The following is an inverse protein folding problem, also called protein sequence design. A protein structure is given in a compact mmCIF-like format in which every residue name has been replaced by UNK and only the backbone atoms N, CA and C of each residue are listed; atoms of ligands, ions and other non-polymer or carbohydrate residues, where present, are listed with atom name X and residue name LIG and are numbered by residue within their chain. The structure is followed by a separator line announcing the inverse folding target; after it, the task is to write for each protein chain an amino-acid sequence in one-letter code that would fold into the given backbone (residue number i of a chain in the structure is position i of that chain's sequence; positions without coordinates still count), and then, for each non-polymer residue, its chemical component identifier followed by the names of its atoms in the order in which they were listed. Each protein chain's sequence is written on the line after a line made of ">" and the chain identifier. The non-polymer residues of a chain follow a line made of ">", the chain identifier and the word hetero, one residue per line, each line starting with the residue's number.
data_IF_796115699138
#
_entry.id   IF_796115699138
#
_cell.length_a   1.000
_cell.length_b   1.000
_cell.length_c   1.000
_cell.angle_alpha   90.00
_cell.angle_beta   90.00
_cell.angle_gamma   90.00
#
_symmetry.space_group_name_H-M   'P 1'
#
loop_
_entity.id
_entity.type
_entity.pdbx_description
1 polymer ?
#
# COMPACT_ATOMS: atom_id res chain seq x y z
N UNK A 1 1.51 25.21 3.87
CA UNK A 1 2.01 24.27 4.53
C UNK A 1 3.14 25.27 5.51
N UNK A 2 2.60 24.89 6.90
CA UNK A 2 3.72 26.05 7.74
C UNK A 2 4.87 25.08 8.03
N UNK A 3 5.92 26.64 7.94
CA UNK A 3 7.63 25.71 8.58
C UNK A 3 7.68 24.69 9.16
N UNK A 4 6.84 24.56 10.52
CA UNK A 4 7.08 23.90 11.53
C UNK A 4 6.53 22.24 10.99
N UNK A 5 5.35 22.43 10.25
CA UNK A 5 4.64 21.07 10.05
C UNK A 5 5.62 20.28 8.61
N UNK A 6 6.00 21.18 7.95
CA UNK A 6 7.23 20.85 6.82
C UNK A 6 8.76 20.00 7.42
N UNK A 7 9.20 20.66 8.51
CA UNK A 7 9.94 19.75 9.13
C UNK A 7 9.71 18.60 10.03
N UNK A 8 8.13 18.77 10.81
CA UNK A 8 7.96 17.27 11.02
C UNK A 8 7.88 16.33 10.18
N UNK A 9 7.25 16.65 9.36
CA UNK A 9 7.11 15.51 7.71
C UNK A 9 8.49 15.07 7.16
N UNK A 10 9.89 15.95 7.10
CA UNK A 10 11.03 15.49 7.11
C UNK A 10 11.58 14.97 7.74
N UNK A 11 11.06 14.99 9.43
CA UNK A 11 11.57 13.66 10.25
C UNK A 11 10.75 12.51 10.20
N UNK A 12 9.83 12.42 9.99
CA UNK A 12 9.40 11.62 10.09
C UNK A 12 9.69 10.50 8.77
N UNK A 13 10.12 11.14 7.97
CA UNK A 13 10.19 10.63 6.53
C UNK A 13 11.86 10.14 6.77
N UNK A 14 12.61 10.63 7.38
CA UNK A 14 13.82 10.56 8.23
C UNK A 14 13.97 9.35 9.07
N UNK A 15 13.37 9.41 9.87
CA UNK A 15 12.63 7.94 10.53
C UNK A 15 12.14 7.15 10.44
N UNK A 16 11.59 7.25 9.50
CA UNK A 16 10.90 5.68 8.03
C UNK A 16 11.82 4.89 7.70
N UNK A 17 12.73 5.89 7.08
CA UNK A 17 13.87 5.31 6.21
C UNK A 17 14.95 4.49 7.31
N UNK A 18 15.35 5.02 8.54
CA UNK A 18 15.70 4.01 9.01
C UNK A 18 15.01 2.52 9.38
N UNK A 19 13.76 2.79 9.42
CA UNK A 19 12.78 1.45 9.61
C UNK A 19 12.68 0.00 8.21
N UNK A 20 12.80 0.92 7.60
CA UNK A 20 12.43 0.37 6.34
C UNK A 20 13.53 0.12 4.98
N UNK A 21 13.20 -0.24 4.17
CA UNK A 21 14.20 -0.36 2.89
C UNK A 21 13.33 -1.42 1.57
N UNK A 22 13.53 -0.93 0.33
CA UNK A 22 13.42 -1.27 -0.54
C UNK A 22 13.89 -2.62 -0.82
N UNK A 23 13.49 -3.68 -1.65
CA UNK A 23 14.21 -4.80 -1.96
C UNK A 23 13.42 -5.83 -3.03
N UNK A 24 13.94 -6.57 -3.92
CA UNK A 24 13.31 -7.13 -4.93
C UNK A 24 12.79 -8.29 -3.87
N UNK A 25 11.56 -8.64 -5.49
CA UNK A 25 10.35 -9.55 -5.09
C UNK A 25 10.68 -10.26 -6.27
N UNK A 26 9.03 -11.50 -6.23
CA UNK A 26 9.24 -12.32 -7.36
C UNK A 26 7.75 -11.60 -8.25
N UNK A 27 7.71 -10.86 -7.59
CA UNK A 27 6.45 -9.59 -7.81
C UNK A 27 6.88 -8.48 -8.47
N UNK A 28 8.19 -7.53 -8.15
CA UNK A 28 8.72 -6.90 -8.49
C UNK A 28 9.59 -6.27 -7.19
N UNK A 29 9.03 -4.75 -6.60
CA UNK A 29 10.20 -4.44 -5.88
C UNK A 29 8.61 -4.36 -4.26
N UNK A 30 9.48 -4.87 -2.96
CA UNK A 30 9.16 -4.98 -1.91
C UNK A 30 9.60 -3.71 -0.60
N UNK A 31 8.81 -3.50 0.36
CA UNK A 31 9.48 -3.19 1.76
C UNK A 31 9.38 -4.01 2.59
N UNK A 32 10.79 -3.70 3.38
CA UNK A 32 11.17 -4.82 4.40
C UNK A 32 12.07 -4.23 5.53
N UNK A 33 11.74 -4.65 6.51
CA UNK A 33 12.08 -4.01 7.93
C UNK A 33 13.84 -4.06 7.55
N UNK A 34 14.27 -3.17 8.28
CA UNK A 34 15.50 -2.89 8.47
C UNK A 34 15.97 -3.65 9.97
N UNK A 35 14.71 -3.54 11.19
CA UNK A 35 15.05 -4.28 12.51
C UNK A 35 13.52 -5.16 12.47
N UNK A 36 13.29 -4.69 13.87
CA UNK A 36 12.36 -5.96 14.52
C UNK A 36 11.48 -4.76 14.79
N UNK A 37 10.17 -5.02 14.00
CA UNK A 37 8.85 -4.06 13.76
C UNK A 37 8.04 -4.77 14.66
N UNK A 38 7.18 -3.76 15.93
CA UNK A 38 6.34 -4.14 16.78
C UNK A 38 4.87 -4.22 16.56
N UNK A 39 3.91 -5.09 16.26
CA UNK A 39 2.44 -4.89 16.41
C UNK A 39 2.12 -3.57 17.16
N UNK A 40 1.07 -2.92 16.11
CA UNK A 40 0.64 -1.63 16.40
C UNK A 40 1.74 -0.42 16.50
N UNK A 41 2.78 -0.50 16.10
CA UNK A 41 4.07 0.17 15.48
C UNK A 41 3.51 1.36 14.40
N UNK A 42 3.24 2.77 14.17
CA UNK A 42 3.16 3.20 13.41
C UNK A 42 3.93 3.96 12.64
N UNK A 43 4.36 3.12 11.52
CA UNK A 43 5.46 3.58 11.26
C UNK A 43 6.18 4.67 10.14
N UNK A 44 4.60 5.56 9.53
CA UNK A 44 4.65 6.88 9.02
C UNK A 44 3.80 6.93 8.47
N UNK A 45 3.54 8.18 7.59
CA UNK A 45 2.91 8.84 6.52
C UNK A 45 3.31 8.47 5.43
N UNK A 46 2.20 7.80 4.37
CA UNK A 46 2.72 7.70 3.03
C UNK A 46 2.86 8.72 2.36
N UNK A 47 4.35 8.99 1.95
CA UNK A 47 4.25 10.54 0.75
C UNK A 47 3.97 9.88 -0.61
N UNK A 48 3.88 11.59 -1.03
CA UNK A 48 3.10 11.12 -2.73
C UNK A 48 3.28 12.32 -2.95
N UNK A 49 2.55 12.85 -4.69
CA UNK A 49 1.62 13.67 -4.89
C UNK A 49 0.24 13.59 -4.38
N UNK A 50 0.04 14.54 -3.96
CA UNK A 50 -2.02 14.60 -3.86
C UNK A 50 -2.23 15.35 -5.21
N UNK A 51 -3.36 14.74 -5.78
CA UNK A 51 -3.68 14.76 -7.20
C UNK A 51 -5.38 14.99 -7.02
N UNK A 52 -5.89 15.69 -7.80
CA UNK A 52 -7.46 16.31 -7.52
C UNK A 52 -8.35 15.20 -8.62
N UNK A 53 -7.60 15.16 -9.56
CA UNK A 53 -8.33 13.88 -10.97
C UNK A 53 -7.49 12.56 -10.33
N UNK A 54 -8.32 11.64 -10.85
CA UNK A 54 -7.76 9.92 -10.88
C UNK A 54 -6.70 10.28 -11.98
N UNK A 55 -5.48 9.74 -12.07
CA UNK A 55 -4.26 9.46 -13.23
C UNK A 55 -4.65 8.58 -14.10
N UNK A 56 -4.10 8.68 -15.11
CA UNK A 56 -4.40 7.79 -16.25
C UNK A 56 -4.03 6.52 -16.21
N UNK A 57 -3.20 6.16 -15.31
CA UNK A 57 -3.11 4.94 -14.98
C UNK A 57 -3.08 4.79 -13.02
N UNK A 58 -3.95 3.93 -12.49
CA UNK A 58 -4.81 4.19 -11.07
C UNK A 58 -4.36 2.67 -10.17
N UNK A 59 -3.23 2.33 -11.23
CA UNK A 59 -2.67 0.88 -10.71
C UNK A 59 -1.97 1.07 -9.37
N UNK A 60 -1.47 2.18 -8.55
CA UNK A 60 -0.74 2.50 -7.69
C UNK A 60 -1.32 3.75 -6.77
N UNK A 61 -2.58 4.00 -6.51
CA UNK A 61 -3.14 5.31 -6.12
C UNK A 61 -3.76 4.74 -4.77
N UNK A 62 -4.18 5.80 -4.03
CA UNK A 62 -5.07 5.45 -2.78
C UNK A 62 -5.72 6.51 -2.62
N UNK A 63 -6.74 6.31 -2.38
CA UNK A 63 -8.03 7.67 -2.07
C UNK A 63 -7.45 8.36 -0.60
N UNK A 64 -8.15 9.74 -0.56
CA UNK A 64 -7.71 10.07 0.53
C UNK A 64 -9.35 10.53 1.27
N UNK A 65 -9.32 10.82 2.38
CA UNK A 65 -11.00 10.94 2.74
C UNK A 65 -11.35 12.72 2.20
N UNK A 66 -10.53 13.42 1.76
CA UNK A 66 -11.28 14.61 1.07
C UNK A 66 -11.80 14.43 -0.66
N UNK A 67 -11.61 12.89 -0.69
CA UNK A 67 -12.01 12.53 -1.99
C UNK A 67 -10.93 12.33 -3.13
N UNK A 68 -10.10 13.37 -2.85
CA UNK A 68 -8.58 13.49 -3.64
C UNK A 68 -7.80 11.55 -3.64
N UNK A 69 -6.51 11.64 -4.77
CA UNK A 69 -5.82 10.62 -4.89
C UNK A 69 -4.31 11.12 -4.50
N UNK A 70 -3.74 10.20 -3.99
CA UNK A 70 -2.37 9.74 -3.47
C UNK A 70 -1.54 9.34 -4.31
N UNK A 71 -0.98 9.68 -4.91
CA UNK A 71 -0.06 9.04 -5.56
C UNK A 71 1.52 8.72 -4.93
N UNK A 72 2.12 7.49 -4.43
CA UNK A 72 2.42 7.02 -3.07
C UNK A 72 4.32 7.49 -3.79
N UNK A 73 5.40 7.79 -2.88
CA UNK A 73 6.62 8.13 -3.32
C UNK A 73 7.10 6.91 -2.42
N UNK A 74 8.25 6.49 -2.68
CA UNK A 74 9.17 5.58 -2.09
C UNK A 74 9.42 6.14 -0.68
N UNK A 75 9.91 5.29 0.02
CA UNK A 75 10.13 3.63 0.11
C UNK A 75 8.39 3.06 -0.12
N UNK A 76 7.44 3.55 0.53
CA UNK A 76 6.48 3.35 0.74
C UNK A 76 5.61 2.54 -0.61
N UNK A 77 5.75 3.37 -1.47
CA UNK A 77 4.74 2.82 -2.99
C UNK A 77 4.73 1.66 -3.31
N UNK A 78 6.16 1.12 -2.54
CA UNK A 78 6.59 0.00 -3.24
C UNK A 78 6.06 -1.59 -1.96
N UNK A 79 5.23 -1.23 -1.21
CA UNK A 79 4.37 -2.12 -0.15
C UNK A 79 3.54 -3.01 -0.90
N UNK A 80 3.71 -4.24 -0.79
CA UNK A 80 3.06 -5.19 -1.70
C UNK A 80 1.91 -5.50 -1.17
N UNK A 81 1.26 -5.93 -1.90
CA UNK A 81 -0.30 -7.06 -1.77
C UNK A 81 -0.30 -8.62 -0.32
N UNK A 82 -0.50 -8.37 0.44
CA UNK A 82 -0.92 -10.12 0.60
C UNK A 82 -2.77 -10.20 1.08
N UNK A 83 -3.33 -11.28 1.32
CA UNK A 83 -4.19 -11.97 1.51
C UNK A 83 -4.05 -12.00 3.23
N UNK A 84 -2.92 -12.33 3.64
CA UNK A 84 -2.56 -12.47 5.23
C UNK A 84 -1.45 -11.09 5.10
N UNK A 85 -1.85 -9.58 5.60
CA UNK A 85 -1.10 -8.76 5.81
C UNK A 85 -0.62 -8.46 7.06
N UNK A 86 0.82 -7.75 7.03
CA UNK A 86 1.45 -7.55 8.31
C UNK A 86 1.00 -6.13 9.05
N UNK A 87 0.59 -5.56 7.90
CA UNK A 87 0.81 -3.83 8.06
C UNK A 87 -0.77 -3.28 7.29
N UNK A 88 -1.33 -2.38 8.08
CA UNK A 88 -2.57 -1.79 7.72
C UNK A 88 -2.73 -0.58 7.07
N UNK A 89 -3.54 0.15 6.48
CA UNK A 89 -3.36 1.92 6.17
C UNK A 89 -4.67 2.19 7.02
N UNK A 90 -4.55 3.52 7.25
CA UNK A 90 -5.44 3.85 8.15
C UNK A 90 -4.96 5.50 8.44
N UNK A 91 -6.16 6.16 8.21
CA UNK A 91 -6.71 7.68 8.86
C UNK A 91 -6.44 7.96 10.12
N UNK A 92 -5.80 9.28 10.48
CA UNK A 92 -6.29 9.95 11.63
C UNK A 92 -7.52 10.52 11.68
N UNK A 93 -8.54 9.68 13.28
CA UNK A 93 -9.79 10.57 13.50
C UNK A 93 -9.57 11.18 14.74
N UNK A 94 -10.78 11.86 15.25
CA UNK A 94 -10.73 12.87 16.03
C UNK A 94 -11.32 12.38 16.95
N UNK A 95 -10.39 12.53 18.62
CA UNK A 95 -11.05 11.60 19.44
C UNK A 95 -12.31 12.04 19.67
N UNK A 96 -12.96 12.94 19.98
CA UNK A 96 -14.47 13.76 20.22
C UNK A 96 -15.08 13.67 18.96
N UNK A 97 -14.57 12.88 18.02
CA UNK A 97 -15.67 12.85 16.63
C UNK A 97 -15.18 11.72 15.98
N UNK A 98 -15.62 10.47 16.16
CA UNK A 98 -14.94 9.40 15.48
C UNK A 98 -15.12 9.60 13.68
N UNK A 99 -15.95 10.11 12.77
CA UNK A 99 -16.37 10.27 11.76
C UNK A 99 -15.58 11.39 11.30
N UNK A 100 -15.05 12.24 11.85
CA UNK A 100 -14.05 13.71 11.35
C UNK A 100 -12.57 13.26 11.41
N UNK A 101 -12.26 12.79 10.28
CA UNK A 101 -10.83 13.31 10.07
C UNK A 101 -10.15 14.31 10.52
N UNK A 102 -9.32 14.13 10.72
CA UNK A 102 -8.02 15.38 11.77
C UNK A 102 -7.22 15.66 10.42
N UNK A 103 -6.77 15.07 9.55
CA UNK A 103 -5.89 15.22 8.68
C UNK A 103 -6.48 14.34 7.31
N UNK A 104 -5.91 15.10 6.22
CA UNK A 104 -5.52 14.41 4.85
C UNK A 104 -4.77 13.79 4.88
N UNK A 105 -4.91 12.66 4.83
CA UNK A 105 -3.25 11.90 5.34
C UNK A 105 -3.36 10.46 5.22
N UNK A 106 -2.90 9.94 4.75
CA UNK A 106 -2.63 8.37 5.03
C UNK A 106 -1.48 7.95 5.39
N UNK A 107 -1.86 6.92 6.59
CA UNK A 107 -1.08 6.17 7.58
C UNK A 107 -0.55 5.04 7.46
N UNK A 108 0.48 4.60 7.63
CA UNK A 108 0.79 3.13 7.46
C UNK A 108 1.38 2.70 9.07
N UNK A 109 0.38 1.60 9.43
CA UNK A 109 0.94 0.74 10.65
C UNK A 109 1.42 -0.72 10.65
N UNK A 110 2.24 -1.24 11.68
CA UNK A 110 2.18 -2.72 11.70
C UNK A 110 0.65 -3.41 12.65
N UNK A 111 0.00 -4.23 11.99
CA UNK A 111 -0.85 -5.15 13.09
C UNK A 111 -0.13 -6.72 13.24
N UNK A 112 0.83 -6.95 13.08
CA UNK A 112 1.86 -7.86 13.33
C UNK A 112 2.86 -8.07 13.73
N UNK A 113 3.75 -8.51 14.71
CA UNK A 113 5.25 -8.16 14.76
C UNK A 113 6.10 -8.41 13.40
N UNK A 114 6.85 -8.08 13.13
CA UNK A 114 7.87 -8.07 11.81
C UNK A 114 9.14 -8.27 11.91
N UNK A 115 9.67 -9.36 11.83
CA UNK A 115 11.37 -9.46 11.80
C UNK A 115 12.14 -8.70 11.12
N UNK A 116 13.53 -8.41 11.29
CA UNK A 116 14.25 -7.95 10.46
C UNK A 116 14.60 -8.79 9.11
N UNK A 117 14.24 -8.20 7.97
CA UNK A 117 14.30 -8.41 6.87
C UNK A 117 12.94 -9.05 6.50
N UNK A 118 11.70 -9.24 7.17
CA UNK A 118 10.32 -9.29 6.91
C UNK A 118 9.96 -8.52 5.85
N UNK A 119 8.83 -8.78 4.82
CA UNK A 119 8.11 -7.64 4.09
C UNK A 119 7.29 -7.23 4.67
N UNK A 120 6.80 -5.99 4.15
CA UNK A 120 6.13 -5.14 4.88
C UNK A 120 4.64 -5.40 3.96
N UNK A 121 3.70 -6.17 4.04
CA UNK A 121 2.58 -6.39 3.33
C UNK A 121 1.05 -6.01 3.53
N UNK A 122 0.57 -5.14 2.46
CA UNK A 122 -1.04 -4.63 3.03
C UNK A 122 -2.05 -5.24 2.24
N UNK A 123 -3.24 -5.48 3.05
CA UNK A 123 -4.50 -5.99 1.57
C UNK A 123 -4.70 -4.87 0.66
N UNK A 124 -4.80 -5.00 -0.46
CA UNK A 124 -4.82 -3.93 -1.47
C UNK A 124 -6.59 -3.64 -1.27
N UNK A 125 -7.25 -4.06 -1.05
CA UNK A 125 -8.93 -4.13 -0.67
C UNK A 125 -9.49 -3.73 -2.49
N UNK A 126 -8.89 -4.05 -3.30
CA UNK A 126 -9.26 -3.48 -4.92
C UNK A 126 -10.80 -3.83 -5.24
N UNK A 127 -11.25 -2.98 -6.23
CA UNK A 127 -12.39 -3.84 -6.50
C UNK A 127 -12.63 -4.49 -7.23
N UNK A 128 -13.53 -5.56 -7.23
CA UNK A 128 -13.85 -6.70 -8.15
C UNK A 128 -13.22 -6.16 -9.96
N UNK A 129 -14.00 -5.45 -10.06
CA UNK A 129 -13.85 -4.80 -11.78
C UNK A 129 -12.55 -4.83 -11.80
N UNK A 130 -11.40 -4.39 -11.28
CA UNK A 130 -10.04 -3.89 -11.43
C UNK A 130 -9.23 -4.94 -10.46
N UNK A 131 -9.89 -6.70 -10.46
CA UNK A 131 -8.92 -7.56 -9.63
C UNK A 131 -8.06 -8.09 -10.45
N UNK A 132 -6.92 -8.34 -9.75
CA UNK A 132 -5.91 -9.33 -10.86
C UNK A 132 -5.50 -10.51 -10.05
N UNK A 133 -4.78 -11.39 -10.48
CA UNK A 133 -4.22 -12.65 -10.28
C UNK A 133 -3.49 -12.32 -8.83
N UNK A 134 -3.90 -12.78 -7.96
CA UNK A 134 -2.54 -12.78 -6.61
C UNK A 134 -1.62 -13.97 -6.66
N UNK A 135 -0.72 -13.35 -6.41
CA UNK A 135 1.04 -14.23 -6.10
C UNK A 135 1.40 -14.03 -4.95
N UNK A 136 0.72 -13.82 -3.84
CA UNK A 136 1.25 -13.40 -2.23
C UNK A 136 1.81 -14.31 -1.82
N UNK A 137 1.31 -15.85 -2.19
CA UNK A 137 1.62 -16.96 -1.50
C UNK A 137 1.26 -17.41 -0.04
N UNK A 138 0.51 -16.55 0.60
CA UNK A 138 -0.35 -16.82 1.88
C UNK A 138 -1.64 -18.38 1.78
N UNK A 139 -1.25 -18.81 2.75
CA UNK A 139 -1.75 -20.34 2.99
C UNK A 139 -3.61 -20.15 2.83
N UNK A 140 -3.93 -19.02 2.99
CA UNK A 140 -5.53 -18.10 3.34
C UNK A 140 -5.33 -17.16 1.79
N UNK A 141 -4.90 -17.75 1.08
CA UNK A 141 -4.72 -16.91 -0.20
C UNK A 141 -5.95 -17.00 -1.22
N UNK A 142 -6.59 -15.35 -1.64
CA UNK A 142 -7.94 -15.46 -2.03
C UNK A 142 -7.73 -15.75 -3.80
N UNK A 143 -6.80 -16.24 -4.27
CA UNK A 143 -6.67 -16.53 -5.81
C UNK A 143 -6.26 -15.04 -6.67
N UNK A 144 -6.92 -13.81 -5.95
CA UNK A 144 -6.93 -12.63 -6.54
C UNK A 144 -6.65 -11.68 -5.77
N UNK A 145 -6.13 -10.57 -6.15
CA UNK A 145 -6.12 -9.18 -5.45
C UNK A 145 -7.66 -8.46 -5.66
N UNK A 146 -8.15 -8.66 -4.53
CA UNK A 146 -9.68 -8.34 -4.35
C UNK A 146 -10.26 -7.72 -3.05
N UNK A 147 -11.28 -7.06 -2.32
CA UNK A 147 -11.76 -6.74 -1.33
C UNK A 147 -12.07 -8.27 -1.07
N UNK A 148 -12.10 -8.22 -0.01
CA UNK A 148 -12.67 -9.86 0.21
C UNK A 148 -14.12 -9.38 0.56
N UNK A 149 -15.08 -8.30 0.49
CA UNK A 149 -16.29 -8.40 0.21
C UNK A 149 -16.76 -8.83 -0.77
N UNK A 150 -16.28 -8.55 -2.30
CA UNK A 150 -16.19 -8.27 -2.96
C UNK A 150 -15.84 -9.44 -4.45
N UNK A 151 -14.99 -10.71 -3.42
CA UNK A 151 -14.85 -11.80 -4.04
C UNK A 151 -15.37 -12.44 -4.28
N UNK A 152 -16.79 -12.67 -3.79
CA UNK A 152 -17.96 -13.25 -4.17
C UNK A 152 -18.43 -13.44 -5.72
N UNK A 153 -18.29 -11.79 -6.91
CA UNK A 153 -18.32 -11.70 -7.86
C UNK A 153 -17.75 -11.97 -8.65
N UNK A 154 -16.25 -12.56 -8.57
CA UNK A 154 -15.42 -13.20 -9.42
C UNK A 154 -15.55 -14.65 -9.92
N UNK A 155 -16.68 -15.27 -9.04
CA UNK A 155 -17.05 -16.79 -9.37
C UNK A 155 -16.69 -17.66 -10.02
N UNK A 156 -17.41 -16.36 -11.49
CA UNK A 156 -17.27 -17.09 -12.93
C UNK A 156 -16.62 -16.72 -13.71
N UNK A 157 -15.38 -15.59 -13.30
CA UNK A 157 -13.81 -15.08 -14.22
C UNK A 157 -13.21 -16.30 -14.04
N UNK A 158 -13.02 -17.09 -15.55
CA UNK A 158 -12.12 -17.71 -16.21
C UNK A 158 -10.52 -17.29 -16.20
N UNK A 159 -10.25 -18.15 -15.47
CA UNK A 159 -8.57 -17.94 -14.88
C UNK A 159 -7.63 -17.85 -16.06
N UNK A 160 -7.89 -18.30 -17.28
CA UNK A 160 -7.57 -18.77 -18.49
C UNK A 160 -7.43 -17.60 -19.18
N UNK A 161 -8.46 -16.71 -18.97
CA UNK A 161 -8.73 -15.73 -20.19
C UNK A 161 -8.02 -14.49 -20.19
N UNK A 162 -7.41 -14.32 -18.66
CA UNK A 162 -6.94 -12.90 -18.52
C UNK A 162 -5.27 -12.63 -18.97
N UNK A 163 -4.75 -13.92 -19.09
CA UNK A 163 -2.77 -13.85 -19.37
C UNK A 163 -3.03 -13.31 -20.75
N UNK A 164 -3.95 -12.88 -21.52
CA UNK A 164 -3.64 -11.44 -22.61
C UNK A 164 -3.85 -10.15 -22.39
N UNK A 165 -3.73 -9.76 -21.13
CA UNK A 165 -4.26 -8.01 -20.50
C UNK A 165 -3.26 -7.82 -19.94
N UNK A 166 -1.87 -8.11 -19.46
CA UNK A 166 -0.97 -8.47 -18.66
C UNK A 166 -0.27 -6.99 -19.47
N UNK A 167 -0.69 -5.92 -18.98
CA UNK A 167 0.41 -4.38 -19.49
C UNK A 167 1.85 -4.53 -19.72
N UNK A 168 2.30 -4.07 -20.15
CA UNK A 168 3.41 -4.51 -20.79
C UNK A 168 4.99 -4.66 -19.65
N UNK A 169 6.09 -5.57 -19.71
CA UNK A 169 7.17 -5.46 -18.99
C UNK A 169 7.73 -4.20 -19.27
N UNK A 170 8.34 -3.57 -18.70
CA UNK A 170 9.33 -2.45 -19.33
C UNK A 170 10.65 -2.96 -19.07
N UNK A 171 10.90 -3.40 -19.96
CA UNK A 171 12.56 -3.31 -20.48
C UNK A 171 13.24 -2.11 -21.00
N UNK A 172 14.14 -1.89 -20.52
CA UNK A 172 15.18 -1.00 -20.63
C UNK A 172 14.35 0.67 -19.69
N UNK A 173 15.68 1.52 -19.39
CA UNK A 173 17.06 1.82 -19.77
C UNK A 173 18.30 1.77 -18.73
N UNK A 174 18.94 1.36 -19.20
CA UNK A 174 20.33 1.79 -18.74
C UNK A 174 20.83 2.95 -19.49
N UNK A 175 21.27 3.78 -19.20
CA UNK A 175 21.98 5.03 -20.12
C UNK A 175 22.31 6.23 -18.87
#
# INVERSE_FOLDING_TARGET
>A
MSHEAALSRRADRERLLTLVQPGPTHVGTGVFARRRLKSGMVLGEIFGQVCDDHPVDPSYCMELPSGKVLEPSAPLRFVNHSCDPNCELFYWFDEDDPQAVVEDRLWLQTIRDIEPGGELLIDYCWPADASIRCQCGAANCRGWIVDPDELHLLKDRDPCQEETQAAPTQAGDAG
#
